data_IF_430598454465
#
_entry.id   IF_430598454465
#
_cell.length_a   1.000
_cell.length_b   1.000
_cell.length_c   1.000
_cell.angle_alpha   90.00
_cell.angle_beta   90.00
_cell.angle_gamma   90.00
#
_symmetry.space_group_name_H-M   'P 1'
#
loop_
_entity.id
_entity.type
_entity.pdbx_description
1 polymer ?
#
# COMPACT_ATOMS: atom_id res chain seq x y z
N UNK A 1 30.78 11.34 18.29
CA UNK A 1 29.26 12.05 18.94
C UNK A 1 28.23 11.99 17.97
N UNK A 2 28.55 12.65 16.53
CA UNK A 2 27.68 12.25 15.26
C UNK A 2 27.11 10.66 15.10
N UNK A 3 28.31 9.97 15.00
CA UNK A 3 28.10 8.63 14.70
C UNK A 3 27.51 7.92 15.92
N UNK A 4 28.03 7.80 16.62
CA UNK A 4 26.68 6.96 17.88
C UNK A 4 25.48 7.64 18.31
N UNK A 5 25.20 8.63 17.98
CA UNK A 5 24.14 9.44 17.51
C UNK A 5 22.98 8.79 16.43
N UNK A 6 23.71 8.95 15.64
CA UNK A 6 23.13 7.84 14.46
C UNK A 6 22.94 6.25 14.37
N UNK A 7 23.67 6.36 15.12
CA UNK A 7 23.73 4.49 15.30
C UNK A 7 22.50 3.91 16.41
N UNK A 8 22.23 4.89 17.72
CA UNK A 8 20.73 4.67 18.60
C UNK A 8 20.01 5.27 17.58
N UNK A 9 19.81 5.77 16.74
CA UNK A 9 18.21 6.10 16.22
C UNK A 9 18.33 5.17 14.88
N UNK A 10 18.76 4.88 14.66
CA UNK A 10 18.52 3.55 13.53
C UNK A 10 18.43 2.59 13.99
N UNK A 11 19.27 1.84 15.70
CA UNK A 11 18.49 1.01 15.75
C UNK A 11 17.01 1.12 16.56
N UNK A 12 16.18 1.88 16.98
CA UNK A 12 15.78 2.75 17.48
C UNK A 12 14.59 2.42 16.78
N UNK A 13 14.28 3.19 15.15
CA UNK A 13 14.21 2.92 14.40
C UNK A 13 13.94 1.19 13.64
N UNK A 14 15.34 0.56 13.31
CA UNK A 14 14.22 -1.24 13.48
C UNK A 14 13.66 -1.78 14.33
N UNK A 15 13.89 -1.28 15.45
CA UNK A 15 12.67 -1.78 16.88
C UNK A 15 11.42 -1.16 16.69
N UNK A 16 11.18 -0.19 16.46
CA UNK A 16 9.79 0.39 16.24
C UNK A 16 9.42 -0.39 15.11
N UNK A 17 10.37 -0.44 13.89
CA UNK A 17 9.86 -1.30 12.43
C UNK A 17 9.75 -2.80 12.28
N UNK A 18 10.10 -3.34 13.54
CA UNK A 18 9.99 -5.01 14.12
C UNK A 18 8.89 -4.62 14.73
N UNK A 19 8.36 -4.09 15.30
CA UNK A 19 7.21 -4.25 16.65
C UNK A 19 5.88 -4.24 15.29
N UNK A 20 6.07 -2.65 14.75
CA UNK A 20 4.35 -2.41 14.15
C UNK A 20 4.78 -3.65 12.69
N UNK A 21 5.71 -4.38 12.60
CA UNK A 21 5.59 -5.23 11.74
C UNK A 21 4.93 -6.90 12.05
N UNK A 22 5.17 -6.97 13.45
CA UNK A 22 4.64 -7.86 14.59
C UNK A 22 3.63 -7.65 14.52
N UNK A 23 2.76 -6.72 14.84
CA UNK A 23 1.57 -6.33 14.87
C UNK A 23 0.82 -6.53 13.47
N UNK A 24 1.25 -6.03 12.54
CA UNK A 24 1.09 -6.12 11.53
C UNK A 24 0.20 -7.51 10.75
N UNK A 25 1.29 -8.46 10.87
CA UNK A 25 1.50 -9.53 10.45
C UNK A 25 0.38 -10.66 11.75
N UNK A 26 0.69 -10.24 12.99
CA UNK A 26 -0.68 -10.64 13.40
C UNK A 26 -1.96 -10.39 13.17
N UNK A 27 -2.44 -9.10 12.69
CA UNK A 27 -3.64 -9.06 12.87
C UNK A 27 -4.21 -9.29 11.10
N UNK A 28 -3.03 -9.47 10.11
CA UNK A 28 -2.84 -10.20 8.95
C UNK A 28 -3.70 -11.78 8.94
N UNK A 29 -2.99 -12.13 9.55
CA UNK A 29 -3.16 -13.49 9.86
C UNK A 29 -4.52 -13.96 10.44
N UNK A 30 -5.33 -13.19 11.41
CA UNK A 30 -6.17 -13.54 12.33
C UNK A 30 -7.10 -12.84 11.27
N UNK A 31 -7.18 -11.81 10.86
CA UNK A 31 -8.24 -10.95 9.79
C UNK A 31 -8.15 -11.87 8.09
N UNK A 32 -7.43 -12.73 8.42
CA UNK A 32 -7.10 -13.13 6.60
C UNK A 32 -6.91 -12.18 5.70
N UNK A 33 -6.37 -11.01 6.07
CA UNK A 33 -6.48 -9.84 5.12
C UNK A 33 -5.66 -10.18 3.85
N UNK A 34 -6.01 -10.46 2.62
CA UNK A 34 -5.42 -10.37 1.63
C UNK A 34 -5.88 -10.05 0.23
N UNK A 35 -5.12 -9.24 -0.56
CA UNK A 35 -5.92 -8.70 -1.90
C UNK A 35 -6.32 -9.60 -2.55
N UNK A 36 -5.50 -10.76 -3.15
CA UNK A 36 -5.87 -11.55 -4.27
C UNK A 36 -7.19 -12.07 -3.89
N UNK A 37 -7.38 -12.87 -2.46
CA UNK A 37 -8.60 -13.49 -1.81
C UNK A 37 -9.89 -12.10 -1.41
N UNK A 38 -9.52 -10.97 -1.57
CA UNK A 38 -10.68 -9.61 -1.89
C UNK A 38 -11.27 -9.73 -3.26
N UNK A 39 -10.46 -9.99 -3.82
CA UNK A 39 -10.86 -10.26 -5.46
C UNK A 39 -11.36 -11.29 -5.80
N UNK A 40 -10.37 -12.76 -5.50
CA UNK A 40 -10.89 -13.78 -5.41
C UNK A 40 -12.81 -13.97 -4.96
N UNK A 41 -12.83 -13.45 -3.32
CA UNK A 41 -14.30 -13.65 -3.12
C UNK A 41 -15.24 -12.76 -3.74
N UNK A 42 -15.01 -11.60 -4.21
CA UNK A 42 -16.02 -11.19 -5.02
C UNK A 42 -16.08 -11.59 -6.37
N UNK A 43 -15.44 -12.10 -7.14
CA UNK A 43 -15.40 -12.41 -8.42
C UNK A 43 -16.18 -13.75 -8.33
N UNK A 44 -15.99 -15.00 -7.27
CA UNK A 44 -16.17 -15.99 -7.43
C UNK A 44 -17.68 -16.22 -6.40
N UNK A 45 -17.73 -15.89 -5.35
CA UNK A 45 -18.73 -15.53 -4.67
C UNK A 45 -19.87 -14.66 -4.44
N UNK A 46 -19.34 -13.49 -5.10
CA UNK A 46 -19.88 -12.37 -4.58
C UNK A 46 -19.61 -11.51 -3.39
N UNK A 47 -18.69 -12.11 -2.59
CA UNK A 47 -18.49 -11.38 -0.73
C UNK A 47 -17.88 -10.14 -1.49
N UNK A 48 -18.13 -9.19 -0.58
CA UNK A 48 -17.77 -8.13 -0.87
C UNK A 48 -16.83 -7.57 0.50
N UNK A 49 -17.06 -8.42 1.40
CA UNK A 49 -16.57 -8.17 3.25
C UNK A 49 -15.06 -7.74 3.26
N UNK A 50 -14.32 -9.20 2.63
CA UNK A 50 -12.82 -8.44 2.44
C UNK A 50 -12.49 -7.75 1.66
N UNK A 51 -13.26 -6.99 0.15
CA UNK A 51 -13.27 -5.64 0.08
C UNK A 51 -13.38 -4.38 0.81
N UNK A 52 -14.14 -4.65 1.54
CA UNK A 52 -14.37 -3.47 2.69
C UNK A 52 -13.51 -3.49 3.50
N UNK A 53 -12.70 -4.18 4.08
CA UNK A 53 -12.03 -4.31 5.12
C UNK A 53 -10.71 -3.41 4.14
N UNK A 54 -10.18 -3.68 3.04
CA UNK A 54 -9.82 -3.17 2.17
C UNK A 54 -10.22 -1.70 1.88
N UNK A 55 -11.06 -1.24 1.83
CA UNK A 55 -11.68 -0.24 1.69
C UNK A 55 -11.28 0.74 3.12
N UNK A 56 -11.67 0.25 3.96
CA UNK A 56 -11.58 0.71 5.57
C UNK A 56 -10.10 1.00 5.91
N UNK A 57 -9.37 -0.06 5.42
CA UNK A 57 -7.87 0.09 5.27
C UNK A 57 -7.00 1.00 4.65
N UNK A 58 -7.15 1.52 3.69
CA UNK A 58 -6.94 2.83 2.54
C UNK A 58 -7.87 3.86 3.08
N UNK A 59 -8.71 4.16 3.33
CA UNK A 59 -9.58 4.96 3.95
C UNK A 59 -9.04 5.73 5.26
N UNK A 60 -8.60 4.87 6.10
CA UNK A 60 -7.66 5.12 7.47
C UNK A 60 -6.28 5.50 7.26
N UNK A 61 -5.63 4.87 6.35
CA UNK A 61 -4.25 5.43 6.07
C UNK A 61 -4.50 6.61 5.43
N UNK A 62 -5.16 7.19 4.38
CA UNK A 62 -5.09 8.15 3.81
C UNK A 62 -5.88 9.35 4.58
N UNK A 63 -6.52 9.47 5.31
CA UNK A 63 -6.84 9.96 6.63
C UNK A 63 -5.49 10.56 7.61
N UNK A 64 -5.20 9.32 8.34
CA UNK A 64 -3.65 9.39 8.85
C UNK A 64 -2.64 9.94 8.07
N UNK A 65 -2.35 9.49 7.40
CA UNK A 65 -1.80 10.26 6.35
C UNK A 65 -1.45 12.10 5.96
N UNK A 66 -2.57 12.22 5.78
CA UNK A 66 -2.96 13.39 5.48
C UNK A 66 -3.11 14.32 6.70
N UNK A 67 -3.43 13.79 8.29
CA UNK A 67 -3.36 14.29 9.41
C UNK A 67 -1.58 14.93 9.62
N UNK A 68 -0.98 13.72 8.93
CA UNK A 68 0.82 14.09 9.63
C UNK A 68 1.00 15.12 8.52
N UNK A 69 0.73 14.97 7.59
CA UNK A 69 1.13 15.65 6.49
C UNK A 69 0.80 16.84 7.10
N UNK A 70 -0.44 17.56 7.36
CA UNK A 70 -0.63 18.76 7.68
C UNK A 70 -0.12 19.11 9.04
N UNK A 71 -0.16 18.20 9.95
CA UNK A 71 0.75 18.87 11.16
C UNK A 71 2.21 19.04 11.18
N UNK A 72 2.83 19.07 9.61
CA UNK A 72 4.45 19.13 8.97
C UNK A 72 5.13 17.97 9.37
N UNK A 73 4.71 17.03 10.27
CA UNK A 73 5.41 15.54 10.40
C UNK A 73 6.14 15.35 9.23
N UNK A 74 5.02 15.05 7.97
CA UNK A 74 6.16 14.01 6.71
C UNK A 74 5.14 15.11 5.87
N UNK A 75 6.55 15.23 4.49
CA UNK A 75 6.54 16.65 3.23
C UNK A 75 6.17 15.23 2.24
N UNK A 76 4.98 15.30 1.69
CA UNK A 76 4.93 14.70 0.86
C UNK A 76 5.49 14.90 -0.07
N UNK A 77 5.91 16.21 -0.92
CA UNK A 77 6.31 16.52 -2.06
C UNK A 77 8.15 15.73 -1.74
N UNK A 78 8.98 15.21 -0.81
CA UNK A 78 10.06 14.56 -0.73
C UNK A 78 9.72 13.35 -0.88
N UNK A 79 8.70 12.48 -1.31
CA UNK A 79 8.26 10.93 -1.42
C UNK A 79 8.53 10.82 -3.43
N UNK A 80 9.35 10.14 -3.22
CA UNK A 80 9.30 9.15 -4.66
C UNK A 80 8.49 9.29 -5.43
N UNK A 81 7.23 9.36 -5.00
CA UNK A 81 6.10 9.35 -5.65
C UNK A 81 5.22 10.85 -6.11
N UNK A 82 5.93 11.90 -5.87
CA UNK A 82 5.86 13.00 -6.23
C UNK A 82 6.84 13.73 -7.42
N UNK A 83 6.16 12.30 -8.44
CA UNK A 83 7.04 12.79 -9.54
C UNK A 83 6.32 13.32 -10.73
N UNK A 84 6.82 14.43 -11.86
CA UNK A 84 5.96 15.13 -12.56
C UNK A 84 5.37 14.25 -13.68
N UNK A 85 5.96 12.85 -13.73
CA UNK A 85 6.13 12.07 -15.03
C UNK A 85 5.35 10.90 -14.27
N UNK A 86 3.61 10.92 -15.31
CA UNK A 86 2.83 9.47 -15.23
C UNK A 86 3.29 8.13 -16.11
N UNK A 87 3.39 7.52 -15.49
CA UNK A 87 3.97 6.77 -16.36
C UNK A 87 2.91 5.18 -16.64
N UNK A 88 1.64 5.63 -17.09
CA UNK A 88 0.27 4.78 -17.52
C UNK A 88 0.68 3.44 -17.77
N UNK A 89 1.67 3.40 -18.79
CA UNK A 89 1.82 2.40 -19.20
C UNK A 89 2.58 1.80 -18.69
N UNK A 90 3.86 1.61 -17.95
CA UNK A 90 4.08 1.23 -16.45
C UNK A 90 3.38 0.63 -15.57
N UNK A 91 2.54 1.50 -15.29
CA UNK A 91 1.42 0.59 -14.41
C UNK A 91 0.63 -0.53 -14.79
N UNK A 92 0.14 -0.25 -16.14
CA UNK A 92 -0.72 -1.12 -16.71
C UNK A 92 -0.32 -2.63 -16.63
N UNK A 93 0.89 -2.79 -17.47
CA UNK A 93 1.52 -3.56 -17.75
C UNK A 93 2.01 -3.93 -16.55
N UNK A 94 2.87 -3.77 -15.52
CA UNK A 94 3.12 -4.10 -14.39
C UNK A 94 1.87 -4.48 -13.40
N UNK A 95 0.90 -3.84 -13.38
CA UNK A 95 -0.12 -4.57 -12.67
C UNK A 95 -1.00 -5.39 -13.05
N UNK A 96 -0.38 -6.09 -14.89
CA UNK A 96 -0.75 -7.47 -14.94
C UNK A 96 0.13 -8.14 -14.97
N UNK A 97 1.34 -7.93 -14.85
CA UNK A 97 2.00 -8.99 -14.73
C UNK A 97 2.20 -9.47 -13.09
N UNK A 98 2.21 -8.35 -11.98
CA UNK A 98 1.80 -8.47 -10.99
C UNK A 98 0.71 -9.24 -10.75
N UNK A 99 -0.43 -9.24 -11.08
CA UNK A 99 -1.63 -9.81 -11.26
C UNK A 99 -1.18 -11.53 -11.37
N UNK A 100 -0.86 -11.67 -12.73
CA UNK A 100 -0.04 -13.25 -13.07
C UNK A 100 0.19 -13.66 -11.85
N UNK A 101 1.76 -13.11 -11.68
CA UNK A 101 2.06 -13.86 -10.51
C UNK A 101 1.58 -13.87 -9.26
N UNK A 102 0.52 -12.95 -8.98
CA UNK A 102 0.01 -13.64 -7.18
C UNK A 102 -1.17 -14.58 -7.73
N UNK A 103 -1.47 -14.94 -8.77
CA UNK A 103 -2.01 -16.22 -8.91
C UNK A 103 -1.05 -17.26 -9.11
N UNK A 104 0.14 -17.43 -9.71
CA UNK A 104 0.91 -18.11 -10.12
C UNK A 104 1.44 -18.53 -8.79
N UNK A 105 1.95 -17.59 -7.96
CA UNK A 105 2.29 -17.74 -6.77
C UNK A 105 1.33 -18.17 -5.34
N UNK A 106 0.32 -18.48 -6.00
CA UNK A 106 -1.13 -18.85 -5.00
C UNK A 106 -0.95 -17.74 -3.56
N UNK A 107 -0.51 -16.54 -4.11
CA UNK A 107 -1.08 -15.49 -3.09
C UNK A 107 -0.25 -14.59 -3.08
N UNK A 108 -0.69 -13.08 -2.76
CA UNK A 108 0.15 -12.04 -2.48
C UNK A 108 1.15 -12.34 -1.62
N UNK A 109 2.33 -11.54 -1.42
CA UNK A 109 3.54 -11.44 -0.49
C UNK A 109 3.30 -11.95 0.95
N UNK A 110 2.33 -11.16 1.34
CA UNK A 110 1.85 -10.91 2.80
C UNK A 110 1.37 -11.94 3.14
N UNK A 111 0.56 -12.77 1.97
CA UNK A 111 -0.10 -14.45 2.70
C UNK A 111 1.03 -15.23 2.13
N UNK A 112 1.57 -15.00 1.52
CA UNK A 112 3.50 -15.97 1.48
C UNK A 112 4.08 -15.64 3.15
N UNK A 113 3.99 -14.76 3.40
CA UNK A 113 5.11 -14.46 4.34
C UNK A 113 4.38 -15.46 6.11
N UNK A 114 3.00 -15.35 5.81
CA UNK A 114 2.23 -15.35 6.85
C UNK A 114 2.28 -17.01 7.30
N UNK A 115 2.07 -17.74 5.68
CA UNK A 115 2.54 -19.03 5.50
C UNK A 115 3.76 -19.71 5.82
N UNK A 116 5.01 -18.83 5.93
CA UNK A 116 6.48 -19.08 6.37
C UNK A 116 5.94 -19.14 7.73
N UNK A 117 5.44 -18.23 8.34
CA UNK A 117 5.15 -18.04 10.10
C UNK A 117 4.48 -19.13 10.26
N UNK A 118 4.02 -20.21 9.53
CA UNK A 118 3.04 -20.95 9.64
C UNK A 118 3.67 -22.73 9.55
N UNK A 119 5.26 -22.30 9.04
CA UNK A 119 6.35 -23.51 9.21
C UNK A 119 6.20 -24.21 7.68
N UNK A 120 5.33 -23.56 6.85
CA UNK A 120 5.49 -24.03 4.73
C UNK A 120 6.34 -23.93 4.56
N UNK A 121 7.06 -24.97 4.17
CA UNK A 121 8.61 -24.87 3.57
C UNK A 121 8.41 -24.30 1.90
N UNK A 122 7.37 -24.58 1.32
CA UNK A 122 6.27 -24.62 -0.02
C UNK A 122 6.92 -22.98 -0.39
N UNK A 123 5.87 -22.36 0.67
CA UNK A 123 5.69 -21.40 0.61
C UNK A 123 7.55 -20.16 1.34
N UNK A 124 8.01 -20.27 1.80
CA UNK A 124 9.52 -19.82 1.85
C UNK A 124 10.42 -20.12 0.39
N UNK A 125 10.46 -20.92 -0.37
CA UNK A 125 10.93 -21.25 -1.79
C UNK A 125 10.60 -20.44 -2.89
N UNK A 126 9.08 -19.92 -2.65
CA UNK A 126 8.06 -18.93 -3.14
C UNK A 126 8.56 -17.76 -2.87
N UNK A 127 8.97 -17.47 -1.94
CA UNK A 127 9.01 -16.27 -1.45
C UNK A 127 10.67 -15.74 -1.74
N UNK A 128 11.61 -16.41 -1.48
CA UNK A 128 13.01 -16.60 -2.17
C UNK A 128 12.61 -16.14 -3.68
N UNK A 129 11.88 -17.16 -4.51
CA UNK A 129 11.82 -17.08 -5.87
C UNK A 129 11.09 -15.48 -6.13
N UNK A 130 10.42 -15.20 -5.85
CA UNK A 130 9.69 -13.36 -5.42
C UNK A 130 11.08 -12.37 -5.23
N UNK A 131 11.68 -12.75 -4.17
CA UNK A 131 12.72 -11.70 -3.84
C UNK A 131 13.67 -11.30 -4.65
N UNK A 132 14.42 -12.71 -5.44
CA UNK A 132 15.15 -12.48 -6.56
C UNK A 132 14.95 -12.08 -7.79
N UNK A 133 13.48 -11.98 -8.04
CA UNK A 133 13.14 -11.75 -8.85
C UNK A 133 12.76 -10.13 -9.09
N UNK A 134 11.91 -10.04 -7.87
CA UNK A 134 11.66 -8.25 -7.34
C UNK A 134 13.41 -7.68 -7.51
N UNK A 135 14.25 -8.08 -7.04
CA UNK A 135 15.26 -7.45 -7.13
C UNK A 135 16.24 -7.55 -8.48
N UNK A 136 15.59 -8.59 -9.56
CA UNK A 136 16.04 -8.71 -10.72
C UNK A 136 15.02 -7.41 -12.02
N UNK A 137 14.27 -7.07 -10.94
CA UNK A 137 13.36 -6.27 -11.69
C UNK A 137 13.48 -4.98 -11.25
N UNK A 138 14.02 -4.58 -10.00
CA UNK A 138 14.45 -3.42 -9.47
C UNK A 138 15.82 -2.51 -9.87
N UNK A 139 16.50 -3.82 -10.02
CA UNK A 139 18.03 -3.00 -10.35
C UNK A 139 18.87 -4.08 -11.39
N UNK A 140 18.44 -5.46 -11.79
CA UNK A 140 18.62 -6.28 -12.87
C UNK A 140 18.38 -5.77 -14.15
N UNK A 141 18.86 -6.91 -15.18
CA UNK A 141 18.67 -7.07 -16.70
C UNK A 141 16.97 -6.65 -16.86
N UNK A 142 16.31 -7.18 -15.84
CA UNK A 142 14.29 -6.32 -16.31
C UNK A 142 14.38 -4.61 -16.44
N UNK A 143 15.06 -4.39 -15.09
CA UNK A 143 15.04 -2.94 -14.97
C UNK A 143 15.51 -2.32 -15.83
N UNK A 144 16.56 -2.92 -16.81
CA UNK A 144 17.17 -2.24 -18.29
C UNK A 144 15.96 -2.25 -19.56
N UNK A 145 15.44 -3.56 -19.55
CA UNK A 145 14.48 -3.31 -20.54
C UNK A 145 13.29 -2.99 -20.19
N UNK A 146 12.79 -2.61 -19.05
CA UNK A 146 11.45 -1.62 -18.51
C UNK A 146 11.99 -0.30 -18.65
N UNK A 147 13.03 0.09 -18.62
CA UNK A 147 13.20 1.60 -18.68
C UNK A 147 13.37 2.04 -20.17
N UNK A 148 13.86 0.97 -21.05
CA UNK A 148 14.46 0.96 -22.69
C UNK A 148 12.59 0.96 -23.17
N UNK A 149 11.91 0.26 -22.96
CA UNK A 149 10.39 0.17 -22.87
C UNK A 149 9.76 0.98 -22.36
N UNK A 150 9.09 0.47 -21.51
CA UNK A 150 7.53 0.63 -20.94
C UNK A 150 7.83 2.31 -20.43
N UNK A 151 9.14 2.53 -19.50
CA UNK A 151 9.20 3.36 -18.89
C UNK A 151 9.08 4.80 -19.81
N UNK A 152 9.77 4.68 -21.27
CA UNK A 152 9.58 5.71 -22.32
C UNK A 152 8.61 6.14 -22.45
N UNK A 153 7.12 5.92 -22.34
CA UNK A 153 5.94 6.33 -22.72
C UNK A 153 5.13 6.46 -21.33
N UNK A 154 5.94 8.04 -21.05
CA UNK A 154 5.31 8.89 -20.16
C UNK A 154 4.53 9.78 -20.28
N UNK A 155 3.88 10.35 -19.89
CA UNK A 155 2.70 11.63 -20.16
C UNK A 155 3.38 12.42 -19.07
N UNK A 156 4.13 13.70 -19.06
CA UNK A 156 4.52 15.34 -18.21
C UNK A 156 3.51 15.78 -17.96
N UNK A 157 2.50 16.17 -16.58
CA UNK A 157 1.73 16.59 -16.07
C UNK A 157 2.43 18.07 -15.80
N UNK A 158 2.29 19.23 -16.08
CA UNK A 158 2.86 20.17 -15.08
C UNK A 158 2.14 20.91 -14.34
N UNK A 159 1.76 20.03 -13.65
CA UNK A 159 0.41 20.22 -12.61
C UNK A 159 0.86 19.44 -11.53
N UNK A 160 1.93 17.99 -11.30
CA UNK A 160 2.12 16.55 -10.75
C UNK A 160 0.97 16.55 -10.63
N UNK A 161 1.39 15.05 -10.49
CA UNK A 161 0.77 13.76 -10.49
C UNK A 161 -0.36 12.98 -9.54
N UNK A 162 -0.42 13.93 -8.54
CA UNK A 162 -1.20 13.83 -7.62
C UNK A 162 -2.58 14.13 -7.33
N UNK A 163 -3.61 13.63 -7.07
CA UNK A 163 -5.14 14.42 -6.84
C UNK A 163 -4.87 15.58 -6.01
N UNK A 164 -4.20 15.54 -5.29
CA UNK A 164 -4.28 16.67 -4.35
C UNK A 164 -3.59 18.21 -4.89
N UNK A 165 -2.26 17.85 -6.14
CA UNK A 165 -2.01 18.89 -7.15
C UNK A 165 -3.20 19.27 -8.04
N UNK A 166 -3.59 18.46 -8.49
CA UNK A 166 -5.18 18.96 -9.40
C UNK A 166 -6.06 19.43 -8.07
N UNK A 167 -6.30 19.13 -7.36
CA UNK A 167 -7.33 19.79 -6.54
C UNK A 167 -7.20 20.95 -6.05
N UNK A 168 -5.77 21.06 -5.75
CA UNK A 168 -5.10 22.30 -5.34
C UNK A 168 -5.17 23.54 -6.20
N UNK A 169 -4.87 23.22 -7.74
CA UNK A 169 -5.14 24.23 -8.57
C UNK A 169 -5.94 24.61 -9.26
N UNK A 170 -7.13 23.90 -9.14
CA UNK A 170 -8.45 23.94 -9.64
C UNK A 170 -9.35 24.33 -7.84
N UNK A 171 -8.65 24.52 -7.23
CA UNK A 171 -9.45 25.23 -5.87
C UNK A 171 -8.37 26.85 -5.58
N UNK A 172 -7.39 26.67 -5.69
CA UNK A 172 -6.36 27.87 -5.81
C UNK A 172 -6.06 27.86 -4.17
N UNK A 173 -6.07 26.80 -3.30
CA UNK A 173 -5.69 26.43 -1.92
C UNK A 173 -4.78 25.70 -1.84
N UNK A 174 -3.42 26.03 -0.38
CA UNK A 174 -2.69 25.38 -0.22
C UNK A 174 -2.74 23.68 -0.79
N UNK A 175 -1.93 22.62 -1.41
CA UNK A 175 -2.05 21.40 -1.57
C UNK A 175 -1.70 20.68 -0.40
N UNK A 176 -1.52 21.58 0.71
CA UNK A 176 -2.09 20.37 2.09
C UNK A 176 -3.42 20.62 2.38
N UNK A 177 -3.99 21.61 2.71
CA UNK A 177 -5.46 21.90 2.98
C UNK A 177 -6.33 21.09 1.75
N UNK A 178 -5.88 21.41 0.54
CA UNK A 178 -6.61 20.40 -0.54
C UNK A 178 -6.64 18.73 -0.37
N UNK A 179 -5.29 18.47 0.35
CA UNK A 179 -4.59 17.07 0.36
C UNK A 179 -5.65 16.36 1.50
N UNK A 180 -6.03 17.23 2.54
CA UNK A 180 -6.88 17.16 4.43
C UNK A 180 -8.13 17.03 3.45
N UNK A 181 -8.91 17.70 2.87
CA UNK A 181 -9.91 17.82 2.36
C UNK A 181 -10.42 16.30 1.45
N UNK A 182 -9.88 16.45 0.48
CA UNK A 182 -9.79 15.15 -0.68
C UNK A 182 -9.78 13.79 0.34
N UNK A 183 -9.24 13.86 1.27
CA UNK A 183 -8.72 12.79 2.09
C UNK A 183 -9.91 12.45 3.42
N UNK A 184 -10.26 13.25 3.58
CA UNK A 184 -11.70 13.52 4.80
C UNK A 184 -12.95 12.47 3.55
N UNK A 185 -12.89 13.69 2.57
CA UNK A 185 -14.07 12.91 1.83
C UNK A 185 -14.54 11.55 1.59
N UNK A 186 -13.00 11.40 0.29
CA UNK A 186 -12.67 10.05 -0.31
C UNK A 186 -12.49 8.53 0.40
N UNK A 187 -11.12 9.13 2.10
CA UNK A 187 -11.13 7.84 2.97
C UNK A 187 -12.79 7.99 4.19
N UNK A 188 -13.18 9.13 4.19
CA UNK A 188 -14.43 9.14 5.08
C UNK A 188 -15.30 8.34 4.21
N UNK A 189 -15.73 8.51 3.04
CA UNK A 189 -16.77 8.05 2.33
C UNK A 189 -16.43 6.19 1.98
N UNK A 190 -15.14 5.88 1.79
CA UNK A 190 -14.79 4.29 1.92
C UNK A 190 -14.94 3.47 3.28
N UNK A 191 -14.59 4.50 4.47
CA UNK A 191 -14.79 3.81 5.86
C UNK A 191 -16.82 3.77 6.05
N UNK A 192 -17.20 4.70 5.33
CA UNK A 192 -18.60 4.47 5.59
C UNK A 192 -19.12 3.41 4.71
N UNK A 193 -18.65 3.69 3.15
CA UNK A 193 -19.43 2.59 2.36
C UNK A 193 -18.81 1.05 3.23
N UNK A 194 -17.52 1.50 3.88
CA UNK A 194 -17.49 -0.39 4.21
C UNK A 194 -18.16 -0.65 6.02
N UNK A 195 -18.43 0.40 6.35
CA UNK A 195 -19.26 -0.09 7.67
C UNK A 195 -20.76 -0.34 7.17
N UNK A 196 -21.40 0.17 6.38
CA UNK A 196 -22.68 0.57 6.04
C UNK A 196 -23.17 -1.20 6.33
N UNK A 197 -22.40 -2.32 5.66
CA UNK A 197 -23.14 -3.31 5.03
C UNK A 197 -23.20 -4.70 6.60
N UNK A 198 -24.42 -4.53 7.51
CA UNK A 198 -24.36 -5.71 8.18
C UNK A 198 -23.23 -6.84 8.98
N UNK A 199 -22.82 -7.46 7.55
CA UNK A 199 -22.42 -8.28 7.29
C UNK A 199 -20.38 -8.09 8.07
N UNK A 200 -20.18 -6.96 7.75
CA UNK A 200 -18.98 -6.29 7.91
C UNK A 200 -18.80 -5.77 9.82
N UNK A 201 -20.07 -5.92 10.09
CA UNK A 201 -19.88 -5.07 11.80
C UNK A 201 -19.19 -6.19 12.86
N UNK A 202 -18.75 -7.85 12.06
CA UNK A 202 -17.72 -8.27 13.11
C UNK A 202 -16.50 -7.29 13.52
N UNK A 203 -16.26 -7.67 14.82
CA UNK A 203 -14.88 -7.25 15.50
C UNK A 203 -13.99 -6.97 14.89
N UNK A 204 -13.80 -8.62 13.78
CA UNK A 204 -12.47 -8.86 13.36
C UNK A 204 -12.30 -8.32 12.01
N UNK A 205 -13.28 -7.55 11.19
CA UNK A 205 -13.46 -6.90 9.98
C UNK A 205 -12.84 -5.54 10.26
N UNK A 206 -13.24 -4.55 11.55
CA UNK A 206 -12.96 -3.73 11.99
C UNK A 206 -11.07 -3.31 12.45
N UNK A 207 -11.01 -4.42 13.24
CA UNK A 207 -9.70 -5.09 13.36
C UNK A 207 -8.63 -4.62 12.20
N UNK A 208 -9.58 -5.32 11.06
CA UNK A 208 -8.34 -5.82 9.78
C UNK A 208 -8.25 -4.14 9.44
N UNK A 209 -9.29 -3.51 9.19
CA UNK A 209 -9.62 -2.27 8.48
C UNK A 209 -8.54 -1.01 9.46
N UNK A 210 -8.89 -1.00 10.63
CA UNK A 210 -8.74 0.01 11.72
C UNK A 210 -7.38 -0.48 12.09
N UNK A 211 -6.47 -1.59 11.97
CA UNK A 211 -5.43 -2.04 11.97
C UNK A 211 -4.50 -1.87 11.43
N UNK A 212 -4.71 -2.84 10.45
CA UNK A 212 -4.14 -2.66 9.27
C UNK A 212 -3.68 -1.18 8.46
N UNK A 213 -4.57 -0.14 8.71
CA UNK A 213 -4.73 1.08 8.32
C UNK A 213 -3.96 2.00 9.16
N UNK A 214 -4.09 1.78 10.40
CA UNK A 214 -2.85 2.38 11.20
C UNK A 214 -1.70 2.05 11.27
N UNK A 215 -1.32 1.08 11.00
CA UNK A 215 0.11 0.13 11.01
C UNK A 215 1.00 1.07 9.59
N UNK A 216 0.51 1.36 8.87
CA UNK A 216 0.69 1.80 7.70
C UNK A 216 1.04 3.43 7.47
N UNK A 217 0.45 4.03 8.85
CA UNK A 217 0.20 5.47 8.89
C UNK A 217 1.70 5.46 9.78
#
# INVERSE_FOLDING_TARGET
>A
MQSTALSALTVQVLWAGFLVSMVFGAITQRTRFCTMGAISDVVSYGDWTRMRQWGMAVGVAMIGFSILAYGGWINPAKSIYASTRWLWLSALVGGFLFGLGMVLGSGCGSKTLVRIGSGNLKAFVVFLVMGVAAFATLKGITAVVRVATVERVGIELSQGTTLTDWAASASGVPATVAGMALSMVIGGGLIFWASRERSFRHPENYLAGLGIGGAVI
#
